data_IF_469419994546
#
_entry.id   IF_469419994546
#
_cell.length_a   1.000
_cell.length_b   1.000
_cell.length_c   1.000
_cell.angle_alpha   90.00
_cell.angle_beta   90.00
_cell.angle_gamma   90.00
#
_symmetry.space_group_name_H-M   'P 1'
#
loop_
_entity.id
_entity.type
_entity.pdbx_description
1 polymer ?
#
# COMPACT_ATOMS: atom_id res chain seq x y z
N UNK A 1 12.80 11.64 36.34
CA UNK A 1 12.36 11.06 35.26
C UNK A 1 12.19 11.66 33.82
N UNK A 2 12.98 11.75 32.90
CA UNK A 2 13.07 12.79 32.10
C UNK A 2 12.07 12.03 30.52
N UNK A 3 11.36 11.98 30.71
CA UNK A 3 10.12 10.93 29.39
C UNK A 3 10.14 11.76 28.68
N UNK A 4 10.93 12.87 27.81
CA UNK A 4 10.87 13.65 26.36
C UNK A 4 12.08 13.49 25.70
N UNK A 5 12.39 13.19 24.65
CA UNK A 5 13.11 13.03 23.86
C UNK A 5 13.48 14.61 23.95
N UNK A 6 15.04 14.60 23.91
CA UNK A 6 15.54 16.02 23.57
C UNK A 6 15.27 16.58 21.67
N UNK A 7 15.08 17.70 21.36
CA UNK A 7 14.89 17.47 20.21
C UNK A 7 16.29 17.58 19.16
N UNK A 8 17.30 18.01 20.01
CA UNK A 8 19.01 17.86 19.62
C UNK A 8 19.07 16.16 19.84
N UNK A 9 18.75 15.42 19.82
CA UNK A 9 19.16 14.24 20.72
C UNK A 9 18.25 13.33 18.97
N UNK A 10 17.17 13.79 18.87
CA UNK A 10 16.80 13.09 17.46
C UNK A 10 17.06 13.89 16.21
N UNK A 11 17.55 15.32 16.53
CA UNK A 11 18.12 15.49 15.54
C UNK A 11 19.85 14.72 14.89
N UNK A 12 20.44 14.51 16.24
CA UNK A 12 21.73 14.14 15.95
C UNK A 12 21.33 12.32 15.24
N UNK A 13 20.79 12.07 15.60
CA UNK A 13 20.66 10.53 15.42
C UNK A 13 20.07 10.30 13.92
N UNK A 14 19.06 11.16 13.58
CA UNK A 14 18.63 11.72 11.79
C UNK A 14 20.08 11.90 11.36
N UNK A 15 21.03 12.61 11.78
CA UNK A 15 22.14 12.73 10.74
C UNK A 15 23.11 11.78 10.81
N UNK A 16 22.87 10.64 11.78
CA UNK A 16 23.76 9.34 11.94
C UNK A 16 23.20 8.22 10.99
N UNK A 17 22.01 8.18 11.20
CA UNK A 17 21.33 7.50 10.17
C UNK A 17 21.16 7.62 8.53
N UNK A 18 21.20 9.22 8.19
CA UNK A 18 21.44 9.00 6.70
C UNK A 18 22.98 9.14 6.72
N UNK A 19 23.95 9.35 7.22
CA UNK A 19 25.33 8.87 7.16
C UNK A 19 25.89 7.73 7.08
N UNK A 20 25.06 6.75 7.97
CA UNK A 20 25.14 5.47 7.74
C UNK A 20 24.12 4.93 6.30
N UNK A 21 23.55 5.57 5.65
CA UNK A 21 22.96 4.81 4.35
C UNK A 21 21.77 4.10 4.77
N UNK A 22 21.23 3.77 6.36
CA UNK A 22 20.47 3.39 6.57
C UNK A 22 18.95 3.71 6.15
N UNK A 23 18.88 4.85 6.47
CA UNK A 23 17.56 5.74 5.90
C UNK A 23 17.56 5.58 4.59
N UNK A 24 18.51 5.80 3.75
CA UNK A 24 18.05 5.59 2.27
C UNK A 24 17.68 4.30 1.59
N UNK A 25 18.17 3.33 2.40
CA UNK A 25 18.01 1.68 2.45
C UNK A 25 17.08 1.45 2.73
N UNK A 26 15.74 1.44 4.11
CA UNK A 26 14.87 1.41 4.48
C UNK A 26 13.18 2.35 3.24
N UNK A 27 13.88 3.74 2.75
CA UNK A 27 13.17 4.49 1.94
C UNK A 27 13.04 4.01 0.65
N UNK A 28 14.24 3.56 -0.26
CA UNK A 28 14.28 2.98 -1.57
C UNK A 28 13.36 1.68 -1.33
N UNK A 29 13.07 0.77 -0.72
CA UNK A 29 12.59 -0.77 -0.23
C UNK A 29 11.10 0.27 -0.26
N UNK A 30 10.58 1.02 0.62
CA UNK A 30 9.29 1.09 0.60
C UNK A 30 8.89 1.92 -0.14
N UNK A 31 9.96 3.40 -1.11
CA UNK A 31 9.27 3.55 -2.52
C UNK A 31 9.17 2.47 -3.35
N UNK A 32 9.75 1.28 -3.44
CA UNK A 32 9.89 0.17 -4.57
C UNK A 32 8.58 -0.16 -4.39
N UNK A 33 8.09 -0.62 -2.91
CA UNK A 33 7.19 -1.85 -2.78
C UNK A 33 6.13 -0.64 -3.06
N UNK A 34 5.71 1.21 -2.62
CA UNK A 34 4.52 1.31 -2.97
C UNK A 34 4.56 1.37 -4.45
N UNK A 35 5.80 2.01 -5.79
CA UNK A 35 5.54 2.19 -6.75
C UNK A 35 5.15 1.12 -7.71
N UNK A 36 5.91 -0.26 -7.21
CA UNK A 36 5.17 -1.57 -7.70
C UNK A 36 3.73 -1.67 -7.40
N UNK A 37 3.25 -1.24 -6.00
CA UNK A 37 1.79 -1.66 -5.57
C UNK A 37 1.07 -0.87 -6.67
N UNK A 38 1.78 0.31 -6.65
CA UNK A 38 0.78 2.03 -7.46
C UNK A 38 0.66 1.29 -9.12
N UNK A 39 1.68 0.78 -9.31
CA UNK A 39 1.95 0.14 -11.28
C UNK A 39 0.67 -0.87 -11.41
N UNK A 40 0.77 -2.12 -10.50
CA UNK A 40 0.34 -3.18 -10.51
C UNK A 40 -1.52 -2.87 -10.05
N UNK A 41 -1.80 -2.04 -9.22
CA UNK A 41 -3.26 -1.74 -9.03
C UNK A 41 -4.23 -0.98 -9.66
N UNK A 42 -2.94 0.69 -10.43
CA UNK A 42 -3.84 1.25 -11.48
C UNK A 42 -4.12 0.44 -13.28
N UNK A 43 -2.97 -0.29 -13.09
CA UNK A 43 -2.91 -1.01 -14.79
C UNK A 43 -4.71 -2.27 -14.34
N UNK A 44 -4.49 -3.27 -13.12
CA UNK A 44 -5.67 -4.16 -13.30
C UNK A 44 -7.09 -2.91 -12.57
N UNK A 45 -6.91 -1.69 -11.94
CA UNK A 45 -8.16 -1.28 -11.70
C UNK A 45 -8.26 -0.92 -13.09
N UNK A 46 -7.98 0.18 -14.15
CA UNK A 46 -8.17 0.64 -15.28
C UNK A 46 -8.47 -0.47 -16.20
N UNK A 47 -8.36 -1.51 -16.08
CA UNK A 47 -8.33 -2.71 -17.13
C UNK A 47 -9.86 -3.33 -16.81
N UNK A 48 -9.86 -3.63 -15.65
CA UNK A 48 -11.51 -3.82 -15.11
C UNK A 48 -12.22 -2.95 -15.13
N UNK A 49 -11.73 -1.71 -14.88
CA UNK A 49 -13.31 -0.43 -15.23
C UNK A 49 -13.32 -0.27 -16.84
N UNK A 50 -12.63 -0.51 -17.75
CA UNK A 50 -12.83 -0.63 -18.78
C UNK A 50 -13.55 -1.60 -19.77
N UNK A 51 -13.21 -2.93 -19.24
CA UNK A 51 -14.14 -4.04 -19.02
C UNK A 51 -15.64 -4.25 -18.70
N UNK A 52 -15.69 -3.52 -17.47
CA UNK A 52 -16.94 -3.18 -16.95
C UNK A 52 -17.94 -2.18 -17.59
N UNK A 53 -17.32 -0.89 -18.14
CA UNK A 53 -18.19 -0.16 -18.73
C UNK A 53 -18.47 -0.79 -19.96
N UNK A 54 -18.17 -1.84 -20.67
CA UNK A 54 -18.35 -1.98 -21.73
C UNK A 54 -19.92 -3.22 -21.96
N UNK A 55 -20.06 -3.92 -20.56
CA UNK A 55 -20.88 -4.67 -19.88
C UNK A 55 -21.66 -4.42 -18.74
N UNK A 56 -23.34 -3.26 -19.24
CA UNK A 56 -24.05 -2.34 -18.27
C UNK A 56 -24.36 -3.90 -17.47
N UNK A 57 -24.72 -5.14 -17.83
CA UNK A 57 -25.44 -6.01 -17.05
C UNK A 57 -24.88 -6.06 -16.17
N UNK A 58 -23.35 -6.48 -15.86
CA UNK A 58 -22.62 -7.11 -15.31
C UNK A 58 -22.01 -6.05 -13.85
N UNK A 59 -22.05 -5.12 -14.90
CA UNK A 59 -21.49 -3.42 -13.85
C UNK A 59 -22.75 -3.32 -12.77
N UNK A 60 -23.70 -3.70 -13.57
CA UNK A 60 -25.27 -3.37 -12.61
C UNK A 60 -24.51 -4.35 -11.26
N UNK A 61 -24.77 -5.28 -11.53
CA UNK A 61 -24.77 -6.88 -10.48
C UNK A 61 -23.46 -6.61 -9.47
N UNK A 62 -22.09 -5.81 -10.10
CA UNK A 62 -20.96 -5.85 -9.39
C UNK A 62 -20.82 -4.65 -9.06
N UNK A 63 -21.58 -3.76 -9.14
CA UNK A 63 -21.40 -2.62 -8.62
C UNK A 63 -21.78 -2.35 -7.16
N UNK A 64 -22.60 -3.38 -6.18
CA UNK A 64 -22.84 -3.50 -4.94
C UNK A 64 -21.78 -4.03 -3.94
N UNK A 65 -20.92 -5.06 -5.05
CA UNK A 65 -20.14 -6.12 -4.28
C UNK A 65 -18.35 -5.27 -4.36
N UNK A 66 -18.66 -3.97 -5.67
CA UNK A 66 -16.87 -3.32 -5.40
C UNK A 66 -16.97 -2.40 -4.60
N UNK A 67 -18.53 -1.82 -4.21
CA UNK A 67 -18.80 -0.60 -3.42
C UNK A 67 -18.26 -1.29 -2.01
N UNK A 68 -18.73 -2.59 -1.68
CA UNK A 68 -18.65 -2.77 -0.49
C UNK A 68 -16.86 -3.40 -0.09
N UNK A 69 -16.30 -3.75 -0.94
CA UNK A 69 -15.11 -4.42 -1.36
C UNK A 69 -14.26 -2.98 -0.94
N UNK A 70 -14.36 -2.12 -1.13
CA UNK A 70 -13.51 -0.80 -1.11
C UNK A 70 -13.73 -0.26 0.48
N UNK A 71 -14.80 -0.78 0.76
CA UNK A 71 -15.28 -0.20 2.30
C UNK A 71 -14.69 -0.81 3.04
N UNK A 72 -13.60 -1.85 2.73
CA UNK A 72 -13.12 -2.60 3.82
C UNK A 72 -11.68 -2.21 4.45
N UNK A 73 -11.38 -1.68 5.61
CA UNK A 73 -10.57 -1.09 6.39
C UNK A 73 -9.08 -1.72 6.00
N UNK A 74 -8.31 -0.94 5.54
CA UNK A 74 -7.13 -1.46 4.62
C UNK A 74 -6.59 -1.75 6.01
N UNK A 75 -6.39 -1.28 6.92
CA UNK A 75 -5.36 -2.31 8.26
C UNK A 75 -6.20 -3.27 8.58
N UNK A 76 -7.51 -3.98 8.32
CA UNK A 76 -7.92 -5.27 8.91
C UNK A 76 -7.62 -6.44 7.16
N UNK A 77 -7.03 -5.73 5.93
CA UNK A 77 -6.42 -6.60 5.70
C UNK A 77 -4.86 -6.96 5.20
N UNK A 78 -4.41 -6.36 6.14
CA UNK A 78 -2.48 -6.64 6.17
C UNK A 78 -2.36 -7.53 6.60
N UNK A 79 -2.94 -8.24 7.94
CA UNK A 79 -2.47 -9.57 8.56
C UNK A 79 -2.82 -10.63 7.73
N UNK A 80 -4.27 -10.57 6.52
CA UNK A 80 -4.80 -11.30 5.78
C UNK A 80 -3.31 -11.69 4.25
N UNK A 81 -2.83 -10.59 3.71
CA UNK A 81 -2.27 -10.69 3.36
C UNK A 81 -0.73 -11.42 3.55
N UNK A 82 -0.49 -10.91 5.03
CA UNK A 82 0.81 -11.47 5.60
C UNK A 82 1.07 -12.79 5.38
N UNK A 83 -0.25 -13.67 5.87
CA UNK A 83 -1.02 -15.28 6.51
C UNK A 83 -0.82 -15.54 4.93
N UNK A 84 -1.10 -15.07 3.45
CA UNK A 84 -1.32 -15.70 2.11
C UNK A 84 -0.05 -15.31 1.70
N UNK A 85 0.93 -14.35 1.82
CA UNK A 85 1.82 -14.11 1.16
C UNK A 85 3.31 -14.23 1.83
N UNK A 86 3.01 -14.40 3.17
CA UNK A 86 4.11 -14.37 4.25
C UNK A 86 4.25 -12.62 4.69
N UNK A 87 5.51 -12.69 5.16
CA UNK A 87 6.11 -11.76 5.65
C UNK A 87 7.48 -11.14 5.13
N UNK A 88 7.24 -10.12 4.01
CA UNK A 88 8.07 -9.48 3.02
C UNK A 88 7.15 -8.46 2.31
N UNK A 89 8.27 -8.12 1.20
CA UNK A 89 7.93 -7.29 0.04
C UNK A 89 6.54 -7.22 -0.36
N UNK A 90 6.22 -8.85 -0.78
CA UNK A 90 5.19 -8.77 -1.61
C UNK A 90 3.73 -8.74 -0.55
N UNK A 91 3.77 -9.00 0.41
CA UNK A 91 2.58 -8.72 1.21
C UNK A 91 2.00 -7.43 1.28
N UNK A 92 3.41 -6.20 1.28
CA UNK A 92 3.01 -5.03 1.33
C UNK A 92 2.73 -4.23 -0.19
N UNK A 93 3.25 -5.04 -1.44
CA UNK A 93 3.06 -4.64 -2.75
C UNK A 93 1.32 -4.92 -2.97
N UNK A 94 1.60 -6.05 -2.53
CA UNK A 94 -0.44 -6.83 -2.66
C UNK A 94 -1.24 -5.78 -1.95
N UNK A 95 -0.56 -5.12 -0.55
CA UNK A 95 -1.57 -4.19 0.27
C UNK A 95 -1.99 -2.97 -0.33
N UNK A 96 -0.88 -2.26 -1.12
CA UNK A 96 -0.73 -1.37 -1.76
C UNK A 96 -1.14 -1.20 -2.99
N UNK A 97 -1.16 -2.47 -3.74
CA UNK A 97 -1.89 -2.56 -5.17
C UNK A 97 -3.64 -2.54 -4.81
N UNK A 98 -3.98 -2.93 -3.98
CA UNK A 98 -5.28 -3.25 -3.80
C UNK A 98 -6.05 -2.14 -3.54
N UNK A 99 -4.95 -1.26 -2.47
CA UNK A 99 -5.60 0.49 -2.08
C UNK A 99 -5.90 0.87 -3.71
N UNK A 100 -4.66 0.63 -4.62
CA UNK A 100 -4.82 2.07 -5.72
C UNK A 100 -5.67 1.36 -6.83
N UNK A 101 -6.42 -0.07 -6.92
CA UNK A 101 -6.97 -1.05 -7.39
C UNK A 101 -8.30 -0.09 -7.71
N UNK A 102 -9.30 -0.08 -6.06
CA UNK A 102 -10.35 0.76 -6.09
C UNK A 102 -10.49 1.86 -5.85
N UNK A 103 -9.01 2.59 -5.87
CA UNK A 103 -9.03 4.15 -6.15
C UNK A 103 -8.85 4.64 -7.44
N UNK A 104 -8.57 3.68 -8.42
CA UNK A 104 -8.32 4.14 -9.95
C UNK A 104 -9.68 3.93 -11.06
#
# INVERSE_FOLDING_TARGET
PFWFSSPLRIARHLIEWVREGTLFGHLLVTLRETFLGFVLGSVAGIAVGVALSRLEFVARVLDPFIVAANGIPRVALAPLFIIWFGIGELSKIVLASTLTFFLT
#
